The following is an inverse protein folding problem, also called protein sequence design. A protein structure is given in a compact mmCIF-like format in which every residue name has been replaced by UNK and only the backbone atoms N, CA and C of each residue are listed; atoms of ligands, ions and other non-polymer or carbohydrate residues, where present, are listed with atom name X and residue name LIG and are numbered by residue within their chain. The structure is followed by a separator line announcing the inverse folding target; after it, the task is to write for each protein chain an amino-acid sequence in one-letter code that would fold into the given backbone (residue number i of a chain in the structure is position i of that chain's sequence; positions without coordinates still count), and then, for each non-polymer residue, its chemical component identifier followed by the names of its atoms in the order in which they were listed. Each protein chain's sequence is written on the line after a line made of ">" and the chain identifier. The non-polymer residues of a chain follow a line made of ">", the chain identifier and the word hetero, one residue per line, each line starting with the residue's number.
data_IF_465357475334
#
_entry.id   IF_465357475334
#
_cell.length_a   1.000
_cell.length_b   1.000
_cell.length_c   1.000
_cell.angle_alpha   90.00
_cell.angle_beta   90.00
_cell.angle_gamma   90.00
#
_symmetry.space_group_name_H-M   'P 1'
#
loop_
_entity.id
_entity.type
_entity.pdbx_description
1 polymer ?
#
# COMPACT_ATOMS: atom_id res chain seq x y z
N UNK A 1 -0.33 -7.96 -16.53
CA UNK A 1 0.44 -7.53 -15.28
C UNK A 1 1.46 -8.56 -15.13
N UNK A 2 2.60 -7.85 -15.28
CA UNK A 2 4.03 -8.65 -15.13
C UNK A 2 4.23 -8.65 -13.29
N UNK A 3 3.90 -10.06 -13.35
CA UNK A 3 4.57 -10.52 -12.08
C UNK A 3 6.38 -10.73 -12.30
N UNK A 4 6.75 -9.15 -11.20
CA UNK A 4 8.08 -9.69 -11.05
C UNK A 4 8.39 -10.28 -9.87
N UNK A 5 9.05 -11.17 -9.58
CA UNK A 5 9.55 -12.06 -8.61
C UNK A 5 10.70 -11.63 -8.54
N UNK A 6 11.32 -10.50 -7.49
CA UNK A 6 12.08 -9.51 -7.06
C UNK A 6 11.95 -10.16 -5.48
N UNK A 7 11.93 -10.18 -4.68
CA UNK A 7 11.80 -11.08 -2.91
C UNK A 7 11.67 -12.45 -3.32
N UNK A 8 13.15 -12.96 -2.39
CA UNK A 8 13.27 -13.78 -2.44
C UNK A 8 13.10 -14.88 -0.88
N UNK A 9 11.72 -14.70 -0.30
CA UNK A 9 11.56 -14.27 1.40
C UNK A 9 10.47 -15.04 1.48
N UNK A 10 10.41 -16.13 2.19
CA UNK A 10 9.22 -16.91 2.76
C UNK A 10 7.95 -16.96 2.66
N UNK A 11 7.84 -15.32 2.84
CA UNK A 11 6.46 -14.75 2.67
C UNK A 11 6.73 -13.34 1.85
N UNK A 12 6.00 -13.56 0.49
CA UNK A 12 6.14 -12.18 -0.57
C UNK A 12 5.31 -11.20 -0.57
N UNK A 13 3.97 -11.64 -0.26
CA UNK A 13 2.74 -11.15 0.14
C UNK A 13 2.12 -11.61 1.02
N UNK A 14 1.11 -10.32 2.18
CA UNK A 14 0.07 -11.03 3.28
C UNK A 14 -0.78 -9.87 3.11
N UNK A 15 -2.06 -10.76 3.48
CA UNK A 15 -3.24 -10.01 3.28
C UNK A 15 -3.76 -10.02 4.60
N UNK A 16 -5.00 -8.87 4.81
CA UNK A 16 -5.48 -8.70 6.35
C UNK A 16 -6.85 -9.83 6.01
N UNK A 17 -7.50 -9.99 6.95
CA UNK A 17 -8.59 -10.59 7.09
C UNK A 17 -9.70 -11.03 6.74
N UNK A 18 -10.12 -9.50 5.43
CA UNK A 18 -11.01 -9.18 4.39
C UNK A 18 -9.70 -9.68 3.16
N UNK A 19 -8.96 -10.23 2.92
CA UNK A 19 -8.33 -10.69 1.78
C UNK A 19 -7.69 -8.93 0.87
N UNK A 20 -7.64 -8.50 2.02
CA UNK A 20 -6.80 -6.81 1.19
C UNK A 20 -5.44 -6.86 1.61
N UNK A 21 -4.27 -6.53 0.71
CA UNK A 21 -3.40 -6.79 0.47
C UNK A 21 -2.56 -5.86 1.58
N UNK A 22 -2.00 -5.89 2.35
CA UNK A 22 -1.30 -5.29 3.25
C UNK A 22 0.18 -5.04 3.35
N UNK A 23 0.99 -6.25 2.69
CA UNK A 23 2.23 -6.45 2.43
C UNK A 23 2.44 -6.66 1.00
N UNK A 24 3.46 -6.21 0.00
CA UNK A 24 3.75 -6.63 -1.11
C UNK A 24 5.42 -6.62 -1.63
N UNK A 25 5.89 -7.55 -1.07
CA UNK A 25 8.01 -7.36 -0.90
C UNK A 25 8.29 -7.44 -2.85
N UNK A 26 7.61 -8.23 -3.30
CA UNK A 26 7.78 -8.32 -4.75
C UNK A 26 7.80 -6.85 -5.30
N UNK A 27 7.41 -6.01 -5.01
CA UNK A 27 7.23 -4.17 -5.04
C UNK A 27 7.48 -3.54 -4.19
N UNK A 28 8.61 -4.32 -3.39
CA UNK A 28 8.81 -3.45 -2.88
C UNK A 28 8.20 -2.63 -1.23
N UNK A 29 7.06 -2.94 -1.15
CA UNK A 29 5.77 -2.25 -0.36
C UNK A 29 6.06 -3.10 0.87
N UNK A 30 6.32 -2.07 2.15
CA UNK A 30 6.60 -2.78 3.89
C UNK A 30 5.74 -2.68 4.21
N UNK A 31 4.22 -1.54 3.80
CA UNK A 31 2.55 -1.64 4.38
C UNK A 31 2.04 -0.46 3.67
N UNK A 32 0.62 -1.42 3.61
CA UNK A 32 -0.13 -0.66 3.01
C UNK A 32 -1.36 -0.64 4.37
N UNK A 33 -1.97 0.18 4.19
CA UNK A 33 -3.04 0.48 4.69
C UNK A 33 -4.69 1.29 3.94
N UNK A 34 -5.92 0.63 5.08
CA UNK A 34 -7.15 0.85 4.17
C UNK A 34 -7.87 1.93 4.96
N UNK A 35 -8.39 2.85 4.16
CA UNK A 35 -9.46 3.48 5.22
C UNK A 35 -10.70 2.95 5.69
N UNK A 36 -11.49 3.52 6.09
CA UNK A 36 -12.92 2.97 6.54
C UNK A 36 -13.75 2.84 5.42
N UNK A 37 -13.62 3.00 4.34
CA UNK A 37 -14.53 2.54 2.91
C UNK A 37 -13.89 1.30 2.14
N UNK A 38 -12.59 1.16 2.92
CA UNK A 38 -12.10 0.10 2.39
C UNK A 38 -10.92 0.52 0.89
N UNK A 39 -10.86 1.79 0.92
CA UNK A 39 -9.58 2.15 -0.28
C UNK A 39 -8.36 2.75 0.98
N UNK A 40 -7.57 2.74 -0.71
CA UNK A 40 -5.74 2.86 -0.18
C UNK A 40 -5.54 3.98 0.70
N UNK A 41 -5.40 4.05 1.88
CA UNK A 41 -5.15 5.10 2.66
C UNK A 41 -3.52 5.40 2.31
N UNK A 42 -2.91 4.16 3.06
CA UNK A 42 -1.50 4.90 3.07
C UNK A 42 -0.51 4.01 2.37
N UNK A 43 0.12 3.93 1.67
CA UNK A 43 1.57 2.83 1.51
C UNK A 43 2.22 3.23 1.60
N UNK A 44 3.91 2.41 1.77
CA UNK A 44 5.01 2.67 2.14
C UNK A 44 5.76 2.13 0.85
N UNK A 45 6.81 2.48 0.31
CA UNK A 45 7.98 1.81 -0.60
C UNK A 45 9.21 2.67 -0.48
N UNK A 46 10.44 1.90 -0.35
CA UNK A 46 11.35 2.14 0.69
C UNK A 46 11.18 2.91 1.88
N UNK A 47 11.73 4.08 1.36
CA UNK A 47 11.87 5.91 2.44
C UNK A 47 10.42 6.62 1.96
N UNK A 48 9.51 5.97 1.28
CA UNK A 48 8.20 7.15 0.52
C UNK A 48 7.59 6.26 0.93
N UNK A 49 6.59 7.40 2.13
CA UNK A 49 5.33 7.24 2.00
C UNK A 49 4.15 8.08 1.37
N UNK A 50 3.38 7.16 0.35
CA UNK A 50 2.23 8.00 -0.31
C UNK A 50 0.41 7.56 0.61
N UNK A 51 0.23 8.98 1.03
CA UNK A 51 -1.22 9.02 1.39
C UNK A 51 -2.14 9.49 0.86
N UNK A 52 -3.08 9.13 0.55
CA UNK A 52 -4.01 9.60 -0.25
C UNK A 52 -5.38 9.63 0.62
N UNK A 53 -5.87 11.01 -0.20
CA UNK A 53 -7.46 11.48 0.96
C UNK A 53 -8.60 11.58 -0.21
N UNK A 54 -9.42 10.73 0.83
CA UNK A 54 -10.70 10.78 0.14
C UNK A 54 -12.05 11.43 0.51
N UNK A 55 -12.73 11.84 -0.24
CA UNK A 55 -14.36 12.61 0.32
C UNK A 55 -14.97 11.04 0.77
N UNK A 56 -15.79 11.40 1.63
CA UNK A 56 -16.48 10.46 2.12
C UNK A 56 -17.71 9.47 1.48
N UNK A 57 -17.89 10.25 0.25
CA UNK A 57 -18.09 9.29 -1.47
C UNK A 57 -17.61 8.69 -1.96
N UNK A 58 -15.99 8.39 -1.52
CA UNK A 58 -15.27 7.63 -2.15
C UNK A 58 -14.38 8.22 -2.85
N UNK A 59 -14.52 9.52 -3.50
CA UNK A 59 -13.75 10.32 -4.86
C UNK A 59 -12.25 10.65 -4.09
N UNK A 60 -11.56 10.66 -5.10
CA UNK A 60 -9.94 10.86 -4.49
C UNK A 60 -10.06 12.48 -4.39
N UNK A 61 -9.29 13.37 -3.36
CA UNK A 61 -8.94 14.56 -3.46
C UNK A 61 -7.62 14.71 -3.41
N UNK A 62 -6.45 14.26 -3.04
CA UNK A 62 -5.48 14.35 -2.59
C UNK A 62 -4.33 13.61 -2.66
N UNK A 63 -3.12 13.36 -3.21
CA UNK A 63 -2.41 12.12 -2.92
C UNK A 63 -1.22 13.33 -1.91
N UNK A 64 -0.36 13.14 -1.17
CA UNK A 64 0.54 13.56 -0.03
C UNK A 64 1.90 12.53 -0.37
N UNK A 65 3.14 13.04 -0.64
CA UNK A 65 4.39 12.61 -0.64
C UNK A 65 5.37 12.50 0.60
N UNK A 66 5.55 12.02 1.67
CA UNK A 66 6.88 12.05 2.69
C UNK A 66 7.66 11.30 2.33
N UNK A 67 9.03 11.85 2.49
CA UNK A 67 10.50 10.98 2.47
C UNK A 67 10.83 11.50 4.17
N UNK A 68 11.22 9.77 4.47
CA UNK A 68 11.84 9.65 5.60
C UNK A 68 13.63 9.40 5.41
N UNK A 69 14.02 10.02 6.05
CA UNK A 69 15.60 10.13 6.50
C UNK A 69 15.99 8.80 7.27
#
# INVERSE_FOLDING_TARGET
>A
MDFKHNANLATEYLCDKNDNLIKDYNKSISEILYNVLNLLRTFKISSIANTHTYAVDGRELKTAHAIFT
#
